data_IF_197327238069
#
_entry.id   IF_197327238069
#
_cell.length_a   1.000
_cell.length_b   1.000
_cell.length_c   1.000
_cell.angle_alpha   90.00
_cell.angle_beta   90.00
_cell.angle_gamma   90.00
#
_symmetry.space_group_name_H-M   'P 1'
#
loop_
_entity.id
_entity.type
_entity.pdbx_description
1 polymer ?
#
# COMPACT_ATOMS: atom_id res chain seq x y z
N UNK A 1 -13.29 13.46 -19.12
CA UNK A 1 -13.19 14.96 -18.89
C UNK A 1 -11.67 14.67 -17.92
N UNK A 2 -10.40 14.91 -17.83
CA UNK A 2 -9.51 15.87 -16.72
C UNK A 2 -9.60 16.84 -15.82
N UNK A 3 -9.77 16.78 -14.55
CA UNK A 3 -9.66 17.67 -13.10
C UNK A 3 -9.93 18.55 -13.91
N UNK A 4 -10.79 19.72 -14.14
CA UNK A 4 -11.54 21.31 -14.07
C UNK A 4 -10.06 22.13 -14.61
N UNK A 5 -9.25 21.12 -15.63
CA UNK A 5 -8.08 22.11 -16.32
C UNK A 5 -8.25 21.99 -17.86
N UNK A 6 -8.90 23.18 -18.39
CA UNK A 6 -8.80 23.04 -19.83
C UNK A 6 -8.27 22.29 -20.70
N UNK A 7 -7.36 22.23 -20.68
CA UNK A 7 -5.83 21.70 -21.26
C UNK A 7 -5.57 20.17 -21.43
N UNK A 8 -6.68 19.24 -21.15
CA UNK A 8 -6.06 17.70 -21.37
C UNK A 8 -5.73 18.08 -23.00
N UNK A 9 -3.97 16.93 -22.50
CA UNK A 9 -3.22 16.95 -23.67
C UNK A 9 -2.91 15.48 -24.09
N UNK A 10 -3.29 14.62 -24.81
CA UNK A 10 -3.61 13.25 -25.13
C UNK A 10 -2.17 12.95 -24.92
N UNK A 11 -1.40 13.20 -25.75
CA UNK A 11 0.03 13.38 -26.06
C UNK A 11 0.54 12.95 -24.48
N UNK A 12 1.00 13.72 -23.42
CA UNK A 12 1.47 14.01 -22.09
C UNK A 12 0.41 12.82 -21.53
N UNK A 13 1.04 11.53 -20.94
CA UNK A 13 0.49 10.31 -20.61
C UNK A 13 0.52 10.61 -18.93
N UNK A 14 -0.32 11.76 -18.80
CA UNK A 14 -0.54 11.99 -17.53
C UNK A 14 -1.82 11.39 -16.78
N UNK A 15 -1.45 9.99 -16.17
CA UNK A 15 -2.25 9.05 -15.96
C UNK A 15 -2.56 9.45 -14.59
N UNK A 16 -3.90 10.05 -14.68
CA UNK A 16 -4.72 10.30 -13.41
C UNK A 16 -5.19 8.65 -12.22
N UNK A 17 -4.09 8.70 -11.58
CA UNK A 17 -4.38 7.70 -10.53
C UNK A 17 -4.28 6.34 -11.06
N UNK A 18 -5.38 5.12 -10.10
CA UNK A 18 -5.25 4.37 -10.48
C UNK A 18 -6.68 3.60 -11.37
N UNK A 19 -6.74 4.90 -12.57
CA UNK A 19 -7.65 5.14 -13.88
C UNK A 19 -8.81 5.66 -14.06
N UNK A 20 -9.13 5.94 -12.91
CA UNK A 20 -10.72 7.10 -12.43
C UNK A 20 -10.62 8.17 -13.27
N UNK A 21 -11.99 7.61 -14.44
CA UNK A 21 -12.56 8.67 -14.76
C UNK A 21 -14.10 9.41 -14.02
N UNK A 22 -13.97 10.74 -13.64
CA UNK A 22 -14.91 11.54 -13.70
C UNK A 22 -15.85 11.47 -14.80
N UNK A 23 -17.26 11.54 -14.73
CA UNK A 23 -18.46 11.75 -15.48
C UNK A 23 -18.55 13.21 -15.98
N UNK A 24 -18.70 13.87 -16.90
CA UNK A 24 -18.64 15.61 -16.99
C UNK A 24 -20.44 15.58 -16.18
N UNK A 25 -20.58 16.49 -15.54
CA UNK A 25 -21.49 16.54 -14.70
C UNK A 25 -21.52 16.05 -13.53
N UNK A 26 -20.35 15.41 -12.89
CA UNK A 26 -20.13 15.24 -11.80
C UNK A 26 -18.86 15.94 -11.09
N UNK A 27 -19.04 15.94 -9.53
CA UNK A 27 -17.70 16.95 -8.74
C UNK A 27 -16.77 15.93 -8.15
N UNK A 28 -17.02 15.05 -8.66
CA UNK A 28 -16.18 13.88 -8.21
C UNK A 28 -14.63 14.41 -8.83
N UNK A 29 -13.82 14.84 -7.98
CA UNK A 29 -12.36 14.74 -8.47
C UNK A 29 -11.22 13.26 -8.23
N UNK A 30 -10.49 13.17 -9.18
CA UNK A 30 -8.98 12.13 -8.77
C UNK A 30 -8.30 12.31 -8.03
N UNK A 31 -8.09 13.06 -7.51
CA UNK A 31 -7.24 13.14 -5.88
C UNK A 31 -8.02 12.76 -5.00
N UNK A 32 -7.20 12.56 -3.79
CA UNK A 32 -7.77 11.99 -2.44
C UNK A 32 -8.27 13.67 -1.90
N UNK A 33 -8.65 14.35 -0.94
CA UNK A 33 -8.61 15.18 -0.40
C UNK A 33 -9.31 15.16 0.49
N UNK A 34 -9.92 16.30 1.57
CA UNK A 34 -10.04 16.46 3.25
C UNK A 34 -11.46 15.97 3.40
N UNK A 35 -11.49 14.83 3.89
CA UNK A 35 -12.66 14.36 4.47
C UNK A 35 -12.37 12.65 3.01
N UNK A 36 -11.78 12.27 2.95
CA UNK A 36 -11.92 11.61 2.08
C UNK A 36 -10.88 10.44 1.98
N UNK A 37 -11.10 9.18 1.49
CA UNK A 37 -10.21 7.81 1.86
C UNK A 37 -10.47 6.94 0.35
N UNK A 38 -9.50 6.34 0.06
CA UNK A 38 -9.27 5.48 -1.21
C UNK A 38 -8.72 4.15 -0.49
N UNK A 39 -10.27 2.93 -0.34
CA UNK A 39 -9.44 2.19 -0.21
C UNK A 39 -9.64 1.01 -1.33
N UNK A 40 -8.23 0.23 -0.80
CA UNK A 40 -7.88 -1.20 -1.97
C UNK A 40 -8.29 -2.22 -1.19
N UNK A 41 -8.87 -3.04 -1.63
CA UNK A 41 -9.20 -4.49 -1.30
C UNK A 41 -8.73 -5.46 -2.32
N UNK A 42 -8.08 -6.43 -1.19
CA UNK A 42 -7.64 -8.13 -1.86
C UNK A 42 -8.16 -9.00 -1.58
N UNK A 43 -8.42 -9.50 -3.01
CA UNK A 43 -8.60 -10.95 -2.23
C UNK A 43 -8.08 -12.29 -1.37
N UNK A 44 -7.02 -11.74 -1.18
CA UNK A 44 -6.12 -12.97 -0.02
C UNK A 44 -4.43 -11.65 0.29
N UNK A 45 -4.68 -11.72 1.89
CA UNK A 45 -3.51 -11.06 2.61
C UNK A 45 -2.64 -11.32 1.56
N UNK A 46 -2.13 -9.89 1.33
CA UNK A 46 -0.73 -9.43 0.81
C UNK A 46 0.05 -8.31 1.60
N UNK A 47 1.43 -7.87 1.29
CA UNK A 47 2.13 -7.05 1.69
C UNK A 47 2.18 -5.75 0.79
N UNK A 48 2.30 -4.73 1.15
CA UNK A 48 2.50 -3.09 0.37
C UNK A 48 3.70 -3.04 0.59
N UNK A 49 5.07 -3.36 -0.12
CA UNK A 49 6.16 -2.82 -0.25
C UNK A 49 6.44 -1.62 -0.56
N UNK A 50 5.58 -0.62 -1.74
CA UNK A 50 5.75 0.64 -1.60
C UNK A 50 4.45 0.75 -2.26
N UNK A 51 4.69 2.05 -2.55
CA UNK A 51 3.27 2.97 -2.98
C UNK A 51 3.58 4.15 -3.67
N UNK A 52 3.44 4.57 -4.42
CA UNK A 52 4.06 5.93 -5.38
C UNK A 52 2.16 6.92 -5.26
N UNK A 53 2.78 8.11 -4.88
CA UNK A 53 1.85 9.06 -4.55
C UNK A 53 2.19 10.23 -5.76
N UNK A 54 1.27 11.06 -6.08
CA UNK A 54 1.49 12.47 -6.74
C UNK A 54 1.00 13.68 -5.96
N UNK A 55 1.51 15.11 -6.20
CA UNK A 55 1.10 15.60 -5.89
C UNK A 55 -0.02 16.58 -7.08
N UNK A 56 -0.49 17.71 -6.71
CA UNK A 56 -1.68 18.41 -7.44
C UNK A 56 -0.49 18.60 -8.89
N UNK A 57 -1.57 18.93 -9.85
CA UNK A 57 -1.34 18.60 -11.66
C UNK A 57 -0.31 17.23 -11.83
N UNK A 58 -0.37 16.25 -10.98
CA UNK A 58 -0.15 14.92 -11.25
C UNK A 58 1.60 14.92 -11.14
N UNK A 59 2.07 15.81 -10.45
CA UNK A 59 3.35 15.97 -10.37
C UNK A 59 3.96 14.74 -9.12
N UNK A 60 5.18 13.90 -9.53
CA UNK A 60 6.20 13.19 -8.24
C UNK A 60 6.92 13.35 -7.39
N UNK A 61 6.91 15.00 -7.38
CA UNK A 61 7.83 15.49 -6.70
C UNK A 61 7.67 16.74 -6.00
N UNK A 62 7.15 17.55 -6.24
CA UNK A 62 6.16 18.91 -5.56
C UNK A 62 5.29 18.21 -4.45
N UNK A 63 5.00 17.93 -3.46
CA UNK A 63 4.55 18.01 -2.23
C UNK A 63 4.90 18.96 -1.36
N UNK A 64 3.92 19.34 -0.67
CA UNK A 64 3.77 20.50 0.20
C UNK A 64 5.21 20.08 1.19
N UNK A 65 5.59 20.94 1.88
CA UNK A 65 7.09 20.55 2.77
C UNK A 65 6.35 19.98 3.93
N UNK A 66 6.65 18.99 4.50
CA UNK A 66 6.17 18.20 5.62
C UNK A 66 4.33 17.50 5.49
N UNK A 67 4.54 17.87 3.92
CA UNK A 67 2.92 16.97 3.46
C UNK A 67 2.99 15.06 3.91
N UNK A 68 1.68 14.92 4.67
CA UNK A 68 1.21 13.59 5.39
C UNK A 68 -0.01 12.80 4.60
N UNK A 69 -0.25 11.76 5.07
CA UNK A 69 -1.52 11.48 4.43
C UNK A 69 -1.42 10.44 5.30
N UNK A 70 -2.52 9.30 5.42
CA UNK A 70 -2.94 8.02 6.53
C UNK A 70 -3.11 7.00 5.46
N UNK A 71 -1.61 5.97 6.09
CA UNK A 71 -2.68 4.55 5.05
C UNK A 71 -2.54 3.51 6.55
N UNK A 72 -4.02 3.42 7.03
CA UNK A 72 -4.20 2.50 7.48
C UNK A 72 -4.44 3.49 8.99
N UNK A 73 -4.49 4.15 8.83
CA UNK A 73 -4.83 5.11 10.03
C UNK A 73 -3.26 5.43 10.28
N UNK A 74 -1.76 5.02 9.72
CA UNK A 74 -1.17 5.62 10.27
C UNK A 74 -0.22 6.74 9.19
N UNK A 75 -0.27 8.10 10.03
CA UNK A 75 0.48 9.00 9.81
C UNK A 75 1.83 8.71 9.29
N UNK A 76 2.26 8.94 7.40
CA UNK A 76 3.36 9.01 6.57
C UNK A 76 3.65 10.24 5.96
N UNK A 77 4.60 11.00 5.88
CA UNK A 77 4.90 11.86 4.99
C UNK A 77 4.75 11.08 3.66
N UNK A 78 4.79 12.55 2.87
CA UNK A 78 4.75 12.50 1.07
C UNK A 78 6.22 13.01 0.86
N UNK A 79 6.73 12.70 1.39
CA UNK A 79 8.32 13.32 1.08
C UNK A 79 9.15 12.54 -0.14
N UNK A 80 9.35 12.66 -0.97
CA UNK A 80 10.05 12.29 -2.34
C UNK A 80 10.29 10.97 -2.29
N UNK A 81 10.12 10.02 -2.81
CA UNK A 81 10.33 8.68 -1.96
C UNK A 81 9.79 7.68 -1.08
N UNK A 82 9.08 7.00 -0.67
CA UNK A 82 8.73 6.59 0.23
C UNK A 82 9.29 5.02 0.84
N UNK A 83 10.58 5.11 1.11
CA UNK A 83 10.87 3.44 1.90
C UNK A 83 10.25 3.50 2.77
N UNK A 84 8.56 2.53 2.84
CA UNK A 84 8.12 1.86 3.98
C UNK A 84 9.30 0.98 4.87
N UNK A 85 9.78 1.67 5.02
CA UNK A 85 11.54 0.37 5.74
C UNK A 85 11.21 -0.05 7.73
N UNK A 86 10.12 1.12 8.02
CA UNK A 86 9.92 0.82 9.23
C UNK A 86 8.47 0.68 9.56
N UNK A 87 7.75 0.17 9.12
CA UNK A 87 6.29 -0.56 8.98
C UNK A 87 5.71 -1.22 7.88
N UNK A 88 5.81 -2.49 7.99
CA UNK A 88 5.14 -3.28 6.93
C UNK A 88 3.62 -3.18 6.80
N UNK A 89 2.85 -3.22 6.11
CA UNK A 89 1.36 -3.33 5.69
C UNK A 89 1.46 -4.60 5.31
N UNK A 90 0.47 -5.62 6.22
CA UNK A 90 -0.18 -7.00 6.15
C UNK A 90 -1.42 -6.74 6.12
N UNK A 91 -2.02 -7.37 4.69
CA UNK A 91 -3.41 -6.97 5.20
C UNK A 91 -4.46 -7.63 3.59
N UNK A 92 -5.78 -7.58 3.98
CA UNK A 92 -6.76 -7.90 2.51
C UNK A 92 -7.44 -6.16 2.64
N UNK A 93 -7.01 -5.16 3.29
CA UNK A 93 -7.62 -4.10 3.12
C UNK A 93 -6.87 -3.07 3.87
N UNK A 94 -6.52 -2.00 2.32
CA UNK A 94 -5.83 -1.03 2.51
C UNK A 94 -6.27 0.35 2.37
N UNK A 95 -6.24 1.61 3.38
CA UNK A 95 -6.85 2.89 3.17
C UNK A 95 -5.80 3.80 3.33
N UNK A 96 -6.06 4.86 2.64
CA UNK A 96 -5.31 5.89 1.89
C UNK A 96 -6.02 7.25 2.68
N UNK A 97 -5.89 7.66 3.00
CA UNK A 97 -7.11 9.17 3.22
C UNK A 97 -5.86 10.55 3.67
N UNK A 98 -6.72 11.14 3.69
CA UNK A 98 -6.07 12.59 3.76
C UNK A 98 -5.64 13.28 5.19
N UNK A 99 -4.88 13.54 5.62
CA UNK A 99 -4.33 13.98 7.26
C UNK A 99 -5.15 15.27 7.67
N UNK A 100 -6.00 15.11 7.68
CA UNK A 100 -6.70 16.47 8.78
C UNK A 100 -6.09 16.92 9.83
N UNK A 101 -4.93 15.84 10.38
CA UNK A 101 -4.30 16.13 11.54
C UNK A 101 -3.23 17.27 11.87
N UNK A 102 -3.34 18.50 12.35
CA UNK A 102 -2.64 19.47 12.63
C UNK A 102 -1.73 19.42 13.91
N UNK A 103 -0.40 18.63 14.04
CA UNK A 103 0.53 18.70 15.26
C UNK A 103 0.35 17.32 15.97
N UNK A 104 1.29 16.69 15.81
CA UNK A 104 2.06 15.72 16.86
C UNK A 104 3.30 16.38 17.07
N UNK A 105 3.39 16.85 18.19
CA UNK A 105 4.35 17.29 19.37
C UNK A 105 4.65 19.21 18.77
N UNK A 106 6.28 18.88 18.55
CA UNK A 106 6.49 19.83 17.69
C UNK A 106 6.49 19.96 16.25
N UNK A 107 6.36 18.55 15.70
CA UNK A 107 6.54 18.29 14.45
C UNK A 107 4.86 18.91 13.59
N UNK A 108 4.96 20.48 12.79
CA UNK A 108 3.98 20.48 11.95
C UNK A 108 3.63 19.65 10.85
N UNK A 109 2.60 19.24 10.31
CA UNK A 109 2.24 18.54 9.78
C UNK A 109 1.03 18.74 9.07
N UNK A 110 0.96 18.62 7.72
CA UNK A 110 -0.39 18.98 7.04
C UNK A 110 -0.80 18.07 6.11
N UNK A 111 -1.36 17.57 6.47
CA UNK A 111 -2.77 16.69 4.73
C UNK A 111 -2.25 17.89 3.43
N UNK A 112 -2.16 17.00 2.69
CA UNK A 112 -1.89 17.65 1.31
C UNK A 112 -2.83 16.57 0.51
N UNK A 113 -3.52 17.01 -0.93
CA UNK A 113 -4.13 16.90 -1.73
C UNK A 113 -3.33 15.39 -2.45
N UNK A 114 -3.30 14.47 -2.53
CA UNK A 114 -3.12 13.69 -3.53
C UNK A 114 -3.48 12.39 -4.63
N UNK A 115 -2.55 11.86 -5.37
CA UNK A 115 -3.07 10.94 -6.43
C UNK A 115 -2.69 9.66 -5.78
N UNK A 116 -2.97 8.18 -5.96
CA UNK A 116 -2.38 6.58 -5.82
C UNK A 116 -2.06 6.87 -6.91
N UNK A 117 -0.75 6.76 -7.43
CA UNK A 117 0.12 6.73 -8.61
C UNK A 117 -0.04 5.09 -8.91
N UNK A 118 -0.11 4.13 -8.02
CA UNK A 118 0.62 2.97 -8.02
C UNK A 118 0.59 2.26 -6.38
N UNK A 119 0.77 0.84 -6.57
CA UNK A 119 1.25 0.12 -5.21
C UNK A 119 1.83 -0.97 -5.63
N UNK A 120 2.84 -1.58 -5.00
CA UNK A 120 3.62 -2.44 -4.95
C UNK A 120 3.13 -3.34 -3.92
N UNK A 121 2.50 -4.90 -4.06
CA UNK A 121 2.44 -5.77 -3.51
C UNK A 121 3.04 -6.99 -3.61
N UNK A 122 3.43 -7.54 -2.59
CA UNK A 122 4.08 -9.49 -2.40
C UNK A 122 2.56 -9.75 -1.66
N UNK A 123 3.02 -11.22 -2.88
CA UNK A 123 1.95 -12.24 -1.65
C UNK A 123 2.30 -12.69 -0.62
N UNK A 124 1.48 -12.71 0.55
CA UNK A 124 2.06 -13.44 1.69
C UNK A 124 1.88 -14.92 1.40
N UNK A 125 3.08 -15.33 2.06
CA UNK A 125 3.14 -17.23 1.85
C UNK A 125 1.90 -17.63 2.82
N UNK A 126 1.13 -18.78 2.14
CA UNK A 126 0.02 -19.08 2.99
C UNK A 126 0.94 -19.65 4.51
N UNK A 127 0.24 -19.42 5.01
CA UNK A 127 0.26 -20.25 7.20
C UNK A 127 0.48 -21.38 7.18
N UNK A 128 -0.66 -21.73 6.22
CA UNK A 128 -0.79 -23.71 6.16
C UNK A 128 0.48 -24.13 5.12
N UNK A 129 0.88 -23.69 4.50
CA UNK A 129 2.04 -23.58 3.51
C UNK A 129 3.16 -24.25 4.67
N UNK A 130 3.80 -23.29 5.75
CA UNK A 130 4.62 -23.63 6.43
C UNK A 130 3.78 -24.56 7.43
N UNK A 131 2.63 -24.32 7.84
CA UNK A 131 2.69 -25.75 8.31
C UNK A 131 2.41 -27.15 8.16
N UNK A 132 2.16 -27.27 6.46
CA UNK A 132 2.50 -28.12 6.43
C UNK A 132 4.08 -28.43 5.89
N UNK A 133 4.99 -27.40 5.80
CA UNK A 133 6.17 -28.09 5.51
C UNK A 133 6.84 -28.38 7.07
N UNK A 134 6.18 -27.97 8.21
CA UNK A 134 6.63 -28.41 9.23
C UNK A 134 6.75 -29.25 9.65
N UNK A 135 4.85 -29.83 9.45
CA UNK A 135 3.93 -30.78 9.40
C UNK A 135 4.98 -32.49 9.12
N UNK A 136 5.85 -32.00 7.64
CA UNK A 136 5.82 -32.96 6.40
C UNK A 136 7.49 -32.94 7.14
N UNK A 137 8.20 -32.24 7.76
CA UNK A 137 9.98 -32.49 8.17
C UNK A 137 9.53 -32.98 9.63
N UNK A 138 8.51 -32.71 10.33
CA UNK A 138 7.92 -33.64 11.94
C UNK A 138 8.08 -35.01 11.25
N UNK A 139 7.10 -35.20 10.13
CA UNK A 139 7.08 -36.83 9.72
C UNK A 139 8.33 -37.41 9.27
N UNK A 140 8.80 -36.99 8.34
CA UNK A 140 10.32 -37.33 8.26
C UNK A 140 11.34 -37.61 9.32
N UNK A 141 11.13 -36.41 9.87
CA UNK A 141 12.29 -36.86 11.23
C UNK A 141 11.51 -38.08 12.17
N UNK A 142 10.41 -38.49 12.53
CA UNK A 142 9.95 -39.40 13.36
C UNK A 142 10.44 -40.80 12.19
N UNK A 143 9.75 -40.91 11.05
CA UNK A 143 10.33 -42.25 10.29
C UNK A 143 11.77 -42.35 10.44
N UNK A 144 12.38 -41.52 10.30
CA UNK A 144 14.33 -41.42 10.40
C UNK A 144 14.52 -42.43 11.54
N UNK A 145 13.71 -41.64 12.74
CA UNK A 145 13.78 -42.24 14.25
C UNK A 145 13.71 -43.92 14.22
N UNK A 146 12.37 -43.93 13.88
CA UNK A 146 12.03 -45.22 14.11
C UNK A 146 12.85 -46.80 13.51
N UNK A 147 13.58 -45.96 11.59
CA UNK A 147 14.67 -47.02 11.16
C UNK A 147 16.21 -47.52 11.83
N UNK A 148 16.29 -45.91 12.82
CA UNK A 148 17.70 -46.20 13.69
C UNK A 148 17.01 -47.17 15.24
N UNK A 149 15.93 -47.60 15.28
CA UNK A 149 15.13 -48.14 16.73
C UNK A 149 15.59 -49.69 16.09
N UNK A 150 15.50 -50.11 14.87
CA UNK A 150 15.71 -51.38 14.23
C UNK A 150 16.66 -51.96 14.10
N UNK A 151 18.23 -50.93 13.32
CA UNK A 151 19.45 -51.50 13.14
C UNK A 151 19.84 -51.46 14.82
N UNK A 152 19.61 -51.63 15.59
CA UNK A 152 20.66 -51.36 17.32
C UNK A 152 19.97 -53.44 17.53
N UNK A 153 19.48 -54.47 17.37
CA UNK A 153 18.91 -55.66 17.20
C UNK A 153 19.56 -57.05 16.71
N UNK A 154 20.89 -56.67 15.60
CA UNK A 154 21.38 -57.37 15.46
C UNK A 154 22.85 -57.59 15.80
#
# INVERSE_FOLDING_TARGET
MQDHEDGYNAAKSIGAGLGVYHKIGDTADDNVTFGETLKLTFSKAVTLSAVSLRSDGHDTTHFDKNATFLLNGVKLALAGNLNFSLQQFTGTEFTFAFDSSKRIGSSLYNGDQFYLGGVTVSAVPEPETWAMMVGGLGLLGFAARRRRSDVRLG
#
